data_IF_834135941679
#
_entry.id   IF_834135941679
#
_cell.length_a   1.000
_cell.length_b   1.000
_cell.length_c   1.000
_cell.angle_alpha   90.00
_cell.angle_beta   90.00
_cell.angle_gamma   90.00
#
_symmetry.space_group_name_H-M   'P 1'
#
loop_
_entity.id
_entity.type
_entity.pdbx_description
1 polymer ?
#
# COMPACT_ATOMS: atom_id res chain seq x y z
N UNK A 1 -42.92 -68.07 28.68
CA UNK A 1 -41.68 -66.97 28.23
C UNK A 1 -42.45 -66.16 27.46
N UNK A 2 -41.74 -64.93 28.50
CA UNK A 2 -42.52 -63.44 27.71
C UNK A 2 -41.01 -62.62 27.39
N UNK A 3 -41.08 -62.80 26.02
CA UNK A 3 -39.91 -61.60 26.05
C UNK A 3 -40.54 -59.80 26.09
N UNK A 4 -39.08 -59.18 26.63
CA UNK A 4 -39.17 -57.91 26.72
C UNK A 4 -38.91 -57.75 25.74
N UNK A 5 -39.34 -56.95 25.07
CA UNK A 5 -38.43 -55.74 23.98
C UNK A 5 -38.06 -54.56 24.66
N UNK A 6 -36.77 -54.05 24.93
CA UNK A 6 -36.11 -52.80 25.12
C UNK A 6 -36.33 -51.80 24.50
N UNK A 7 -37.46 -50.56 24.45
CA UNK A 7 -36.77 -49.72 23.34
C UNK A 7 -35.84 -48.89 23.42
N UNK A 8 -34.92 -48.74 22.81
CA UNK A 8 -33.52 -47.54 22.86
C UNK A 8 -34.07 -46.71 22.35
N UNK A 9 -34.63 -45.61 22.67
CA UNK A 9 -34.79 -44.02 22.41
C UNK A 9 -33.62 -43.28 22.07
N UNK A 10 -33.10 -43.65 20.69
CA UNK A 10 -32.00 -42.05 20.57
C UNK A 10 -32.22 -41.34 20.33
N UNK A 11 -31.71 -40.38 21.36
CA UNK A 11 -31.53 -39.06 21.70
C UNK A 11 -30.63 -38.13 20.70
N UNK A 12 -31.59 -38.10 19.82
CA UNK A 12 -30.29 -37.31 18.57
C UNK A 12 -30.15 -35.99 19.19
N UNK A 13 -29.03 -35.40 19.98
CA UNK A 13 -29.07 -34.43 20.23
C UNK A 13 -28.56 -33.51 19.00
N UNK A 14 -29.35 -32.65 18.32
CA UNK A 14 -28.78 -31.99 17.43
C UNK A 14 -28.32 -30.98 18.32
N UNK A 15 -27.13 -30.68 18.14
CA UNK A 15 -26.11 -29.38 18.58
C UNK A 15 -26.58 -28.28 17.04
N UNK A 16 -26.48 -26.94 17.58
CA UNK A 16 -26.81 -25.86 16.70
C UNK A 16 -25.21 -26.01 15.80
N UNK A 17 -24.95 -26.11 14.79
CA UNK A 17 -23.81 -25.79 14.07
C UNK A 17 -23.85 -23.95 14.22
N UNK A 18 -23.28 -23.52 14.85
CA UNK A 18 -22.96 -22.17 14.65
C UNK A 18 -21.44 -22.14 13.97
N UNK A 19 -22.34 -21.91 12.58
CA UNK A 19 -21.17 -21.41 11.61
C UNK A 19 -21.22 -19.68 11.75
N UNK A 20 -20.27 -19.62 12.58
CA UNK A 20 -19.74 -17.86 12.52
C UNK A 20 -19.55 -17.84 11.58
N UNK A 21 -20.15 -16.88 10.64
CA UNK A 21 -19.94 -16.53 9.29
C UNK A 21 -18.33 -15.60 9.64
N UNK A 22 -17.36 -16.04 9.65
CA UNK A 22 -15.98 -14.93 9.77
C UNK A 22 -16.15 -14.53 8.46
N UNK A 23 -17.16 -13.84 7.53
CA UNK A 23 -16.85 -13.20 6.69
C UNK A 23 -15.51 -11.68 7.71
N UNK A 24 -14.22 -11.99 7.83
CA UNK A 24 -13.44 -11.02 7.78
C UNK A 24 -13.20 -10.58 6.70
N UNK A 25 -14.29 -9.42 6.66
CA UNK A 25 -14.29 -8.16 5.36
C UNK A 25 -12.58 -7.21 5.97
N UNK A 26 -11.71 -7.53 5.24
CA UNK A 26 -10.72 -6.89 5.17
C UNK A 26 -11.28 -5.23 4.62
N UNK A 27 -11.31 -4.83 5.59
CA UNK A 27 -11.55 -3.04 5.89
C UNK A 27 -10.78 -2.60 5.66
N UNK A 28 -10.29 -2.13 4.45
CA UNK A 28 -9.36 -1.21 4.21
C UNK A 28 -9.64 0.01 5.09
N UNK A 29 -8.28 0.45 6.30
CA UNK A 29 -8.54 1.65 7.13
C UNK A 29 -8.98 2.93 6.33
N UNK A 30 -9.97 3.27 7.13
CA UNK A 30 -10.56 4.78 6.81
C UNK A 30 -9.62 5.74 5.99
N UNK A 31 -8.61 5.76 6.74
CA UNK A 31 -7.52 6.58 6.57
C UNK A 31 -6.86 6.75 5.21
N UNK A 32 -6.58 5.15 4.78
CA UNK A 32 -6.43 4.78 3.21
C UNK A 32 -7.22 4.77 2.11
N UNK A 33 -8.30 4.96 2.40
CA UNK A 33 -9.61 5.22 1.74
C UNK A 33 -9.20 7.06 1.07
N UNK A 34 -9.60 7.68 2.50
CA UNK A 34 -9.80 9.37 2.46
C UNK A 34 -8.25 9.91 1.91
N UNK A 35 -7.66 9.03 2.24
CA UNK A 35 -5.73 10.07 1.38
C UNK A 35 -5.96 9.69 0.17
N UNK A 36 -6.62 8.39 -0.35
CA UNK A 36 -6.36 7.80 -2.08
C UNK A 36 -7.29 8.80 -2.55
N UNK A 37 -8.96 8.82 -1.75
CA UNK A 37 -9.63 9.80 -2.81
C UNK A 37 -9.00 11.11 -2.99
N UNK A 38 -8.45 11.67 -1.65
CA UNK A 38 -7.71 12.92 -1.89
C UNK A 38 -6.45 13.69 -2.45
N UNK A 39 -5.63 12.39 -2.74
CA UNK A 39 -4.83 11.80 -3.76
C UNK A 39 -4.81 12.14 -5.62
N UNK A 40 -5.93 11.67 -5.82
CA UNK A 40 -6.41 11.40 -6.96
C UNK A 40 -7.24 12.65 -7.63
N UNK A 41 -8.07 13.29 -6.32
CA UNK A 41 -8.77 14.71 -6.66
C UNK A 41 -7.37 15.63 -6.58
N UNK A 42 -5.78 15.41 -6.80
CA UNK A 42 -5.08 16.25 -6.56
C UNK A 42 -4.89 17.58 -5.69
N UNK A 43 -5.90 16.34 -4.66
CA UNK A 43 -5.95 17.35 -2.85
C UNK A 43 -4.75 16.88 -2.30
N UNK A 44 -3.99 17.37 -2.39
CA UNK A 44 -2.29 16.98 -1.25
C UNK A 44 -1.97 17.20 -0.39
N UNK A 45 -2.39 18.35 0.44
CA UNK A 45 -2.75 19.28 1.38
C UNK A 45 -3.50 18.16 2.27
N UNK A 46 -5.02 17.95 1.70
CA UNK A 46 -6.02 17.70 2.25
C UNK A 46 -5.46 15.71 2.63
N UNK A 47 -4.61 15.17 1.57
CA UNK A 47 -4.30 13.93 1.69
C UNK A 47 -3.15 13.72 2.79
N UNK A 48 -2.38 14.94 3.14
CA UNK A 48 -0.98 15.11 4.49
C UNK A 48 -2.11 15.31 5.44
N UNK A 49 -3.29 16.14 5.51
CA UNK A 49 -3.71 16.35 6.53
C UNK A 49 -4.59 14.70 7.14
N UNK A 50 -5.13 13.98 6.43
CA UNK A 50 -5.61 12.62 6.61
C UNK A 50 -5.09 11.93 7.29
N UNK A 51 -3.61 11.91 6.54
CA UNK A 51 -2.24 10.86 6.77
C UNK A 51 -1.89 10.99 8.46
N UNK A 52 -1.69 12.72 8.58
CA UNK A 52 -1.16 13.06 9.90
C UNK A 52 -1.99 12.63 11.03
N UNK A 53 -3.20 12.41 11.08
CA UNK A 53 -4.51 12.48 11.81
C UNK A 53 -4.63 10.69 12.18
N UNK A 54 -4.36 9.62 11.06
CA UNK A 54 -4.16 8.18 10.89
C UNK A 54 -3.92 7.67 12.26
N UNK A 55 -4.47 7.07 13.12
CA UNK A 55 -4.11 5.88 13.48
C UNK A 55 -2.72 4.92 13.82
N UNK A 56 -2.93 4.71 12.88
CA UNK A 56 -1.66 3.70 12.20
C UNK A 56 -0.23 4.53 11.07
N UNK A 57 0.23 5.02 11.73
CA UNK A 57 1.32 5.54 11.36
C UNK A 57 2.70 5.15 10.35
N UNK A 58 2.86 3.84 10.71
CA UNK A 58 3.56 2.93 11.00
C UNK A 58 3.65 1.58 9.93
N UNK A 59 3.16 1.97 8.99
CA UNK A 59 2.97 0.89 7.36
C UNK A 59 3.59 1.85 6.50
N UNK A 60 4.21 0.11 5.58
CA UNK A 60 4.79 0.85 3.89
C UNK A 60 4.13 1.76 3.45
N UNK A 61 2.81 1.46 3.41
CA UNK A 61 1.59 2.23 2.70
C UNK A 61 1.26 3.66 3.48
N UNK A 62 1.20 3.88 4.70
CA UNK A 62 1.60 5.04 4.61
C UNK A 62 1.96 5.86 4.72
N UNK A 63 3.41 5.49 4.76
CA UNK A 63 4.89 6.46 4.88
C UNK A 63 4.75 6.44 2.81
N UNK A 64 4.54 5.35 2.71
CA UNK A 64 4.49 6.11 0.87
C UNK A 64 3.44 7.45 0.27
N UNK A 65 2.29 7.09 0.83
CA UNK A 65 1.28 8.11 0.82
C UNK A 65 1.54 9.90 1.55
N UNK A 66 2.37 9.49 2.35
CA UNK A 66 3.11 10.71 3.10
C UNK A 66 4.08 11.05 2.19
N UNK A 67 5.13 10.17 1.61
CA UNK A 67 6.04 11.10 0.82
C UNK A 67 5.64 11.58 -0.16
N UNK A 68 4.60 10.14 -0.94
CA UNK A 68 3.90 11.47 -2.29
C UNK A 68 2.79 12.54 -2.14
N UNK A 69 2.35 12.76 -0.73
CA UNK A 69 1.79 14.15 -0.29
C UNK A 69 2.57 15.49 -0.35
N UNK A 70 3.52 14.99 0.44
CA UNK A 70 4.81 15.87 0.77
C UNK A 70 5.48 16.54 -0.01
N UNK A 71 5.48 15.43 -1.46
CA UNK A 71 6.33 15.98 -2.67
C UNK A 71 5.32 16.64 -3.68
N UNK A 72 4.17 16.77 -3.88
CA UNK A 72 3.24 17.33 -4.59
C UNK A 72 2.27 18.35 -3.85
N UNK A 73 2.67 18.38 -2.99
CA UNK A 73 1.68 19.98 -1.86
C UNK A 73 2.84 21.32 -2.46
N UNK A 74 1.55 22.27 -1.98
CA UNK A 74 2.41 23.29 -1.89
C UNK A 74 3.16 24.52 -0.79
N UNK A 75 3.91 24.25 -0.17
CA UNK A 75 5.41 24.29 -0.87
C UNK A 75 5.69 22.79 -0.90
N UNK A 76 6.32 22.00 -1.77
CA UNK A 76 7.05 20.98 -2.17
C UNK A 76 7.66 20.28 -0.66
N UNK A 77 8.07 19.65 0.12
CA UNK A 77 8.64 19.44 0.75
C UNK A 77 9.55 18.12 0.90
N UNK A 78 10.30 18.57 -0.46
CA UNK A 78 11.26 17.39 -0.62
C UNK A 78 11.99 16.36 0.27
N UNK A 79 13.23 16.81 1.17
CA UNK A 79 13.22 16.02 2.35
C UNK A 79 12.64 15.44 2.72
N UNK A 80 11.57 15.47 3.57
CA UNK A 80 10.72 15.28 4.27
C UNK A 80 9.90 14.43 3.34
N UNK A 81 9.72 14.21 1.67
CA UNK A 81 9.07 12.78 1.30
C UNK A 81 10.48 12.09 1.15
N UNK A 82 11.59 12.48 0.81
CA UNK A 82 12.40 11.20 0.67
C UNK A 82 12.62 10.48 2.21
N UNK A 83 12.75 11.21 3.38
CA UNK A 83 12.65 10.14 4.68
C UNK A 83 11.53 9.37 4.54
N UNK A 84 10.66 9.47 4.24
CA UNK A 84 9.34 8.68 4.05
C UNK A 84 9.23 7.61 2.96
N UNK A 85 10.01 7.89 1.97
CA UNK A 85 10.04 6.61 1.32
C UNK A 85 11.13 5.61 1.48
N UNK A 86 11.98 6.17 1.89
CA UNK A 86 13.28 5.54 2.48
C UNK A 86 12.73 4.53 4.20
N UNK A 87 11.42 5.17 4.88
CA UNK A 87 11.25 4.41 5.50
C UNK A 87 9.91 3.16 5.34
N UNK A 88 9.64 3.74 4.21
CA UNK A 88 8.33 2.69 3.43
C UNK A 88 9.70 1.51 2.74
N UNK A 89 10.53 1.94 2.28
CA UNK A 89 10.98 0.87 1.81
C UNK A 89 12.05 0.09 2.50
N UNK A 90 11.90 0.63 4.02
CA UNK A 90 12.72 -0.35 4.95
C UNK A 90 12.02 -1.65 5.53
N UNK A 91 10.54 -0.60 5.59
CA UNK A 91 9.50 -1.80 5.69
C UNK A 91 9.18 -2.72 5.07
N UNK A 92 8.90 -2.48 3.53
CA UNK A 92 8.67 -3.61 2.45
C UNK A 92 9.78 -2.90 1.22
N UNK A 93 10.64 -3.50 1.11
CA UNK A 93 11.69 -3.43 0.31
C UNK A 93 11.55 -3.65 -1.28
N UNK A 94 10.15 -4.23 -1.55
CA UNK A 94 9.74 -4.61 -2.69
C UNK A 94 8.42 -3.36 -3.07
N UNK A 95 7.89 -2.14 -2.05
CA UNK A 95 6.74 -1.74 -2.25
C UNK A 95 7.24 -1.22 -3.53
N UNK A 96 5.67 -1.07 -4.16
CA UNK A 96 6.15 -0.91 -5.86
C UNK A 96 5.74 0.75 -5.93
N UNK A 97 5.15 1.45 -5.17
CA UNK A 97 4.48 3.06 -5.27
C UNK A 97 5.73 3.68 -4.77
N UNK A 98 6.64 2.89 -3.84
CA UNK A 98 7.52 3.93 -3.29
C UNK A 98 8.88 4.13 -3.76
N UNK A 99 9.26 2.61 -4.29
CA UNK A 99 10.41 2.36 -5.80
C UNK A 99 10.25 3.51 -6.60
N UNK A 100 8.68 3.52 -7.38
CA UNK A 100 8.40 4.53 -8.37
C UNK A 100 8.22 5.74 -7.66
N UNK A 101 7.86 6.55 -6.74
CA UNK A 101 7.91 7.80 -6.74
C UNK A 101 9.47 8.14 -5.64
N UNK A 102 9.80 7.05 -5.20
CA UNK A 102 11.00 7.71 -4.81
C UNK A 102 12.08 7.58 -6.03
N UNK A 103 11.82 7.21 -6.98
CA UNK A 103 12.57 7.38 -8.35
C UNK A 103 12.23 8.46 -9.09
N UNK A 104 11.71 8.72 -8.96
CA UNK A 104 10.66 10.39 -9.72
C UNK A 104 11.41 11.29 -8.88
N UNK A 105 11.31 11.31 -7.25
CA UNK A 105 11.88 12.64 -6.69
C UNK A 105 13.48 12.27 -6.57
N UNK A 106 13.95 11.33 -7.05
CA UNK A 106 15.54 11.69 -7.25
C UNK A 106 16.12 12.07 -8.02
N UNK A 107 14.78 11.91 -9.67
CA UNK A 107 15.14 12.86 -10.77
C UNK A 107 14.99 13.93 -10.22
N UNK A 108 13.78 14.41 -9.76
CA UNK A 108 13.66 15.89 -9.37
C UNK A 108 15.14 16.60 -8.49
N UNK A 109 15.23 15.81 -7.81
CA UNK A 109 16.67 16.56 -7.02
C UNK A 109 17.97 16.03 -8.20
N UNK A 110 18.02 15.69 -9.60
CA UNK A 110 19.31 15.57 -10.28
C UNK A 110 19.95 14.07 -10.06
N UNK A 111 19.31 13.50 -9.16
CA UNK A 111 20.21 11.88 -8.89
C UNK A 111 19.77 11.03 -10.08
N UNK A 112 20.68 10.73 -11.05
CA UNK A 112 19.77 9.84 -12.06
C UNK A 112 20.15 8.49 -11.74
N UNK A 113 21.55 8.14 -11.44
CA UNK A 113 21.93 6.92 -10.77
C UNK A 113 20.85 6.19 -9.35
N UNK A 114 20.68 7.23 -8.79
CA UNK A 114 19.60 6.94 -7.64
C UNK A 114 18.59 6.61 -8.15
N UNK A 115 17.68 7.13 -9.45
CA UNK A 115 16.48 7.16 -9.55
C UNK A 115 16.67 5.21 -10.87
N UNK A 116 17.54 5.04 -11.29
CA UNK A 116 17.80 3.87 -12.26
C UNK A 116 18.28 2.93 -11.45
N UNK A 117 18.46 2.67 -9.69
CA UNK A 117 18.56 1.58 -8.78
C UNK A 117 17.06 1.61 -8.64
N UNK A 118 16.17 2.65 -8.41
CA UNK A 118 15.31 2.57 -7.74
C UNK A 118 14.64 1.67 -9.03
N UNK A 119 14.65 1.70 -10.66
CA UNK A 119 14.19 1.64 -11.66
C UNK A 119 14.34 -0.40 -11.86
N UNK A 120 15.90 -0.67 -11.42
CA UNK A 120 16.17 -2.13 -11.43
C UNK A 120 15.63 -2.79 -10.60
N UNK A 121 15.15 -2.23 -9.40
CA UNK A 121 14.33 -2.71 -7.91
C UNK A 121 13.35 -2.92 -8.45
N UNK A 122 12.47 -2.18 -9.32
CA UNK A 122 11.04 -2.66 -9.96
C UNK A 122 11.23 -3.59 -10.86
N UNK A 123 11.73 -3.78 -11.72
CA UNK A 123 12.23 -4.75 -12.51
C UNK A 123 12.14 -6.04 -12.25
N UNK A 124 13.01 -6.07 -10.70
CA UNK A 124 12.57 -7.04 -10.23
C UNK A 124 11.38 -7.96 -9.46
N UNK A 125 10.89 -6.66 -8.66
CA UNK A 125 9.24 -6.49 -8.28
C UNK A 125 8.53 -6.92 -9.09
N UNK A 126 8.22 -6.74 -10.62
CA UNK A 126 7.40 -6.43 -11.31
C UNK A 126 7.50 -7.54 -12.81
N UNK A 127 8.00 -8.45 -12.66
CA UNK A 127 8.61 -9.52 -13.33
C UNK A 127 7.25 -9.62 -14.73
N UNK A 128 5.97 -9.51 -14.28
CA UNK A 128 5.39 -9.56 -15.05
C UNK A 128 4.67 -7.95 -15.52
N UNK A 129 5.57 -7.05 -15.46
CA UNK A 129 5.26 -6.01 -16.05
C UNK A 129 3.49 -5.12 -14.92
N UNK A 130 4.28 -3.90 -14.50
CA UNK A 130 3.16 -3.17 -13.52
C UNK A 130 2.99 -1.39 -14.24
N UNK A 131 2.41 -1.12 -13.50
CA UNK A 131 2.09 0.58 -13.74
C UNK A 131 3.27 1.37 -13.27
N UNK A 132 3.54 1.02 -12.03
CA UNK A 132 5.06 1.90 -11.49
C UNK A 132 5.85 2.06 -12.48
N UNK A 133 6.40 0.47 -13.11
CA UNK A 133 7.35 0.28 -13.75
C UNK A 133 7.53 1.03 -14.94
N UNK A 134 6.43 0.73 -15.72
CA UNK A 134 6.53 1.84 -17.13
C UNK A 134 6.53 3.32 -16.15
N UNK A 135 5.91 3.62 -15.33
CA UNK A 135 5.75 5.41 -15.43
C UNK A 135 7.21 5.72 -14.79
N UNK A 136 8.23 5.04 -14.10
CA UNK A 136 9.08 4.96 -13.81
C UNK A 136 10.52 4.98 -15.04
N UNK A 137 10.04 3.72 -16.05
CA UNK A 137 11.01 4.13 -17.07
C UNK A 137 10.84 5.25 -18.04
N UNK A 138 10.03 5.41 -18.23
CA UNK A 138 8.92 6.49 -19.26
C UNK A 138 9.83 7.89 -18.31
N UNK A 139 9.59 7.80 -17.08
CA UNK A 139 10.34 9.00 -16.47
C UNK A 139 11.94 9.48 -16.49
N UNK A 140 12.42 8.49 -16.14
CA UNK A 140 13.88 8.24 -16.37
C UNK A 140 13.97 8.64 -18.21
N UNK A 141 13.34 7.73 -19.11
CA UNK A 141 13.60 8.09 -20.38
C UNK A 141 13.64 9.66 -20.92
N UNK A 142 12.47 10.66 -20.12
CA UNK A 142 12.29 11.43 -20.14
C UNK A 142 13.39 12.76 -19.31
N UNK A 143 13.61 12.40 -18.80
CA UNK A 143 15.13 12.56 -17.74
C UNK A 143 16.31 13.12 -18.83
N UNK A 144 16.48 11.74 -19.56
CA UNK A 144 17.89 11.47 -20.08
C UNK A 144 17.85 12.39 -21.13
N UNK A 145 16.39 12.58 -21.88
CA UNK A 145 15.85 13.24 -23.31
C UNK A 145 16.56 14.44 -23.00
N UNK A 146 16.50 15.67 -21.87
CA UNK A 146 16.22 16.53 -21.46
C UNK A 146 17.89 17.18 -21.65
N UNK A 147 18.88 15.96 -21.26
CA UNK A 147 20.28 16.43 -21.06
C UNK A 147 20.90 16.23 -22.54
#
# INVERSE_FOLDING_TARGET
MKLLLTLCTLCALSWPSMARDLTIELHSPEWLTKAREAIDGKNYDLAFNVLTQAEEKQSAEWHNLMGFSLRLKSPPQLVRAEQHYQAALEKNPLHLGALEYYGELLLLKNDLPGAETMLKRLELACTAGCEELRDLQKSVAEFKAKK
#
